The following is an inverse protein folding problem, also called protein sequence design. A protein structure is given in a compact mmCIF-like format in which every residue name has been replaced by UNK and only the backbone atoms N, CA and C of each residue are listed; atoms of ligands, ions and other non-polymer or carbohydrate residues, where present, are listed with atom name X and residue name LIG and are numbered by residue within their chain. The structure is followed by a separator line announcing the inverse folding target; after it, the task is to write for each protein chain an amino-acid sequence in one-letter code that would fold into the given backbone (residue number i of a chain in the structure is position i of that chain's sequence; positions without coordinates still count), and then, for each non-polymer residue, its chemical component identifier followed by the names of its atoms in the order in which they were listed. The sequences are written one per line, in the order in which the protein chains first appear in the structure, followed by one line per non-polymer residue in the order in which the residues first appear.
data_IF_756936603447
#
_entry.id   IF_756936603447
#
_cell.length_a   1.000
_cell.length_b   1.000
_cell.length_c   1.000
_cell.angle_alpha   90.00
_cell.angle_beta   90.00
_cell.angle_gamma   90.00
#
_symmetry.space_group_name_H-M   'P 1'
#
loop_
_entity.id
_entity.type
_entity.pdbx_description
1 polymer ?
#
# COMPACT_ATOMS: atom_id res chain seq x y z
N UNK A 1 7.75 21.09 9.20
CA UNK A 1 8.00 19.99 9.35
C UNK A 1 8.50 19.83 11.03
N UNK A 2 8.52 20.70 11.97
CA UNK A 2 8.48 20.42 13.42
C UNK A 2 7.06 20.46 14.28
N UNK A 3 6.16 20.35 13.49
CA UNK A 3 4.89 20.39 14.43
C UNK A 3 4.95 18.85 14.73
N UNK A 4 4.06 18.76 16.26
CA UNK A 4 3.67 17.69 17.09
C UNK A 4 2.64 18.07 17.20
N UNK A 5 1.35 17.55 16.06
CA UNK A 5 0.23 18.18 15.99
C UNK A 5 -0.63 17.27 17.21
N UNK A 6 -0.33 16.16 17.89
CA UNK A 6 -1.21 15.16 18.40
C UNK A 6 -0.36 15.07 19.89
N UNK A 7 0.41 15.97 20.17
CA UNK A 7 1.39 16.07 21.50
C UNK A 7 1.69 15.30 22.19
N UNK A 8 2.34 13.84 21.43
CA UNK A 8 3.14 13.04 22.00
C UNK A 8 4.22 13.21 21.97
N UNK A 9 4.76 14.02 21.70
CA UNK A 9 6.34 14.30 21.83
C UNK A 9 6.98 13.88 20.32
N UNK A 10 6.77 13.46 19.31
CA UNK A 10 7.31 13.48 18.15
C UNK A 10 6.95 13.98 17.26
N UNK A 11 7.36 14.77 16.56
CA UNK A 11 6.82 15.57 15.05
C UNK A 11 6.65 14.98 14.36
N UNK A 12 5.18 15.66 13.36
CA UNK A 12 4.63 14.82 12.57
C UNK A 12 5.64 14.32 11.13
N UNK A 13 7.00 14.55 11.08
CA UNK A 13 7.79 14.15 10.73
C UNK A 13 8.72 12.42 10.86
N UNK A 14 8.59 12.77 11.50
CA UNK A 14 9.54 11.41 13.11
C UNK A 14 8.06 10.29 13.07
N UNK A 15 7.00 10.86 13.31
CA UNK A 15 5.54 10.15 12.76
C UNK A 15 5.81 9.16 11.59
N UNK A 16 5.74 10.37 10.72
CA UNK A 16 5.61 9.59 8.82
C UNK A 16 6.96 8.49 8.92
N UNK A 17 8.13 8.85 8.99
CA UNK A 17 9.31 8.53 9.35
C UNK A 17 9.18 6.61 9.79
N UNK A 18 8.68 6.89 10.77
CA UNK A 18 8.35 5.47 12.38
C UNK A 18 7.40 4.64 11.30
N UNK A 19 6.08 5.27 10.66
CA UNK A 19 4.78 4.82 9.85
C UNK A 19 5.62 4.22 8.53
N UNK A 20 6.50 4.51 8.10
CA UNK A 20 7.25 4.23 6.67
C UNK A 20 8.40 2.91 7.31
N UNK A 21 8.84 2.90 8.17
CA UNK A 21 9.89 1.94 8.58
C UNK A 21 8.49 1.00 9.04
N UNK A 22 7.28 0.77 9.52
CA UNK A 22 6.63 -0.61 9.62
C UNK A 22 6.47 -1.30 7.97
N UNK A 23 6.07 -2.83 8.39
CA UNK A 23 5.27 -3.14 7.55
C UNK A 23 4.09 -3.12 6.89
N UNK A 24 4.24 -2.85 5.18
CA UNK A 24 3.47 -2.37 4.84
C UNK A 24 2.80 -3.47 3.51
N UNK A 25 1.33 -3.74 3.52
CA UNK A 25 0.75 -4.87 2.45
C UNK A 25 0.10 -4.25 1.56
N UNK A 26 -0.52 -5.14 0.55
CA UNK A 26 -1.18 -4.20 -0.41
C UNK A 26 -2.38 -6.13 -0.71
N UNK A 27 -3.32 -5.90 -0.46
CA UNK A 27 -3.81 -7.36 -0.84
C UNK A 27 -5.35 -7.07 -1.60
N UNK A 28 -5.38 -7.87 -2.08
CA UNK A 28 -6.64 -7.39 -3.12
C UNK A 28 -7.75 -8.07 -2.31
N UNK A 29 -9.34 -7.94 -2.83
CA UNK A 29 -10.65 -8.85 -1.97
C UNK A 29 -10.40 -10.43 -2.51
N UNK A 30 -10.65 -11.56 -1.01
CA UNK A 30 -10.34 -12.14 -1.28
C UNK A 30 -8.45 -12.76 -1.46
N UNK A 31 -7.76 -12.10 -1.58
CA UNK A 31 -6.41 -12.09 -1.34
C UNK A 31 -6.11 -12.72 0.60
N UNK A 32 -4.77 -13.66 0.43
CA UNK A 32 -4.16 -13.68 1.47
C UNK A 32 -2.84 -13.75 1.55
N UNK A 33 -2.05 -13.20 2.58
CA UNK A 33 -0.85 -13.12 2.76
C UNK A 33 -0.48 -13.88 4.15
N UNK A 34 0.54 -14.87 3.67
CA UNK A 34 1.03 -15.44 5.20
C UNK A 34 2.34 -14.71 5.61
N UNK A 35 2.81 -14.54 6.77
CA UNK A 35 3.51 -13.46 7.46
C UNK A 35 4.29 -14.00 8.63
N UNK A 36 5.65 -14.58 8.29
CA UNK A 36 6.63 -15.19 9.28
C UNK A 36 6.87 -13.93 10.12
N UNK A 37 6.32 -14.05 11.53
CA UNK A 37 6.43 -12.59 12.49
C UNK A 37 7.70 -12.85 13.15
N UNK A 38 8.25 -13.88 13.16
CA UNK A 38 9.56 -14.47 13.51
C UNK A 38 10.82 -13.58 12.74
N UNK A 39 10.52 -13.15 11.36
CA UNK A 39 11.48 -12.30 10.30
C UNK A 39 11.29 -10.47 11.32
N UNK A 40 10.15 -9.96 11.49
CA UNK A 40 9.93 -8.84 11.81
C UNK A 40 10.39 -8.84 13.00
N UNK A 41 10.34 -9.64 14.13
CA UNK A 41 10.88 -9.42 15.37
C UNK A 41 12.51 -10.25 15.77
N UNK A 42 13.21 -10.54 14.51
CA UNK A 42 14.08 -11.16 14.60
C UNK A 42 15.23 -10.44 15.59
N UNK A 43 15.83 -11.36 16.64
CA UNK A 43 16.81 -11.31 17.67
C UNK A 43 15.90 -10.69 18.86
N UNK A 44 14.59 -10.02 19.01
CA UNK A 44 14.04 -10.04 20.62
C UNK A 44 14.24 -10.72 21.13
N UNK A 45 13.46 -12.08 21.16
CA UNK A 45 13.81 -13.11 22.17
C UNK A 45 14.07 -14.83 21.61
N UNK A 46 14.36 -15.61 22.04
CA UNK A 46 14.72 -16.54 21.54
C UNK A 46 13.30 -18.12 21.92
N UNK A 47 12.49 -17.50 22.36
CA UNK A 47 11.27 -18.45 22.18
C UNK A 47 9.98 -17.16 22.37
N UNK A 48 10.10 -16.71 21.04
CA UNK A 48 8.81 -15.43 21.07
C UNK A 48 7.28 -15.68 21.03
N UNK A 49 6.60 -14.96 21.73
CA UNK A 49 4.88 -15.14 21.86
C UNK A 49 4.66 -14.37 20.77
N UNK A 50 3.20 -14.61 20.15
CA UNK A 50 2.42 -13.68 19.29
C UNK A 50 1.57 -13.06 19.73
N UNK A 51 1.01 -11.97 20.00
CA UNK A 51 -0.62 -11.51 19.95
C UNK A 51 -0.58 -10.62 18.76
N UNK A 52 -1.53 -10.98 18.23
CA UNK A 52 -2.33 -9.89 17.31
C UNK A 52 -3.84 -9.20 17.50
N UNK A 53 -3.69 -7.92 17.25
CA UNK A 53 -4.86 -7.56 17.50
C UNK A 53 -5.48 -6.18 16.01
N UNK A 54 -6.69 -6.67 15.41
CA UNK A 54 -6.96 -5.48 14.58
C UNK A 54 -7.37 -4.22 15.09
N UNK A 55 -6.84 -3.21 14.65
CA UNK A 55 -7.09 -1.49 14.89
C UNK A 55 -8.79 -1.31 14.05
N UNK A 56 -9.20 -1.02 15.06
CA UNK A 56 -10.57 0.10 14.65
C UNK A 56 -11.65 -0.91 13.78
N UNK A 57 -11.55 -0.66 12.41
CA UNK A 57 -12.58 -1.37 11.43
C UNK A 57 -12.07 -2.55 11.06
N UNK A 58 -10.99 -2.83 10.95
CA UNK A 58 -9.59 -4.06 10.19
C UNK A 58 -10.59 -5.46 10.69
N UNK A 59 -11.72 -5.97 11.83
CA UNK A 59 -11.86 -6.95 11.71
C UNK A 59 -13.43 -7.02 10.89
N UNK A 60 -13.59 -5.87 10.32
CA UNK A 60 -15.12 -5.92 9.13
C UNK A 60 -14.41 -5.73 7.75
N UNK A 61 -13.25 -5.88 7.34
CA UNK A 61 -12.53 -6.18 6.64
C UNK A 61 -11.72 -6.71 5.96
N UNK A 62 -10.92 -7.62 6.77
CA UNK A 62 -10.03 -8.88 7.23
C UNK A 62 -10.36 -9.46 8.12
N UNK A 63 -9.62 -10.92 8.06
CA UNK A 63 -9.56 -12.04 9.07
C UNK A 63 -7.97 -11.82 8.95
N UNK A 64 -7.58 -12.67 10.59
CA UNK A 64 -6.42 -13.20 10.09
C UNK A 64 -6.69 -14.60 10.96
N UNK A 65 -5.69 -15.35 10.48
CA UNK A 65 -6.03 -16.43 11.36
C UNK A 65 -4.24 -17.15 11.70
N UNK A 66 -4.02 -17.84 12.92
CA UNK A 66 -2.69 -18.38 12.94
C UNK A 66 -2.22 -19.69 12.38
N UNK A 67 -1.33 -19.79 11.72
CA UNK A 67 -1.12 -20.63 10.27
C UNK A 67 -0.36 -22.45 11.41
N UNK A 68 -0.89 -23.22 11.18
CA UNK A 68 0.00 -24.80 11.96
C UNK A 68 1.96 -24.20 11.82
N UNK A 69 2.43 -23.22 11.43
CA UNK A 69 3.63 -23.06 11.80
C UNK A 69 3.76 -21.93 12.81
N UNK A 70 4.13 -22.31 14.12
CA UNK A 70 4.28 -21.73 14.95
C UNK A 70 5.40 -20.11 14.86
N UNK A 71 4.25 -19.08 14.83
CA UNK A 71 4.92 -17.59 14.47
C UNK A 71 4.24 -16.85 13.24
N UNK A 72 3.50 -18.01 12.26
CA UNK A 72 3.01 -17.50 10.82
C UNK A 72 1.70 -17.03 11.30
N UNK A 73 1.32 -16.23 10.60
CA UNK A 73 0.35 -15.68 10.42
C UNK A 73 -0.47 -15.42 9.16
N UNK A 74 -1.81 -15.99 8.94
CA UNK A 74 -2.24 -15.96 7.32
C UNK A 74 -3.55 -14.41 7.60
N UNK A 75 -3.50 -13.46 7.03
CA UNK A 75 -4.01 -12.25 7.10
C UNK A 75 -5.09 -12.16 5.75
N UNK A 76 -6.13 -12.32 5.68
CA UNK A 76 -6.86 -12.68 4.61
C UNK A 76 -8.28 -11.32 4.14
N UNK A 77 -7.84 -10.61 2.76
CA UNK A 77 -8.72 -9.71 2.81
C UNK A 77 -10.12 -10.31 2.66
N UNK A 78 -11.22 -9.86 3.19
CA UNK A 78 -12.59 -10.41 2.82
C UNK A 78 -13.31 -9.71 1.56
N UNK A 79 -13.83 -10.27 0.80
CA UNK A 79 -14.74 -10.57 -0.45
C UNK A 79 -15.48 -9.00 -0.86
N UNK A 80 -15.84 -8.10 0.32
CA UNK A 80 -16.68 -7.21 0.79
C UNK A 80 -15.35 -5.94 1.09
N UNK A 81 -14.38 -6.08 1.13
CA UNK A 81 -13.67 -5.27 2.01
C UNK A 81 -13.37 -3.87 1.34
N UNK A 82 -13.33 -3.51 0.02
CA UNK A 82 -13.68 -2.29 -0.70
C UNK A 82 -12.23 -1.99 -0.76
N UNK A 83 -12.08 -0.57 -0.39
CA UNK A 83 -10.99 0.13 -0.54
C UNK A 83 -10.67 1.01 1.13
N UNK A 84 -9.94 0.05 1.19
CA UNK A 84 -9.40 0.67 2.90
C UNK A 84 -7.90 0.36 2.96
N UNK A 85 -7.59 1.26 3.94
CA UNK A 85 -6.30 1.08 4.73
C UNK A 85 -6.59 0.73 6.36
N UNK A 86 -6.40 -0.78 6.18
CA UNK A 86 -6.46 -1.48 8.21
C UNK A 86 -5.15 -1.84 8.42
N UNK A 87 -5.12 -1.58 10.17
CA UNK A 87 -4.02 -2.55 10.65
C UNK A 87 -4.07 -3.02 11.56
N UNK A 88 -2.98 -3.83 11.81
CA UNK A 88 -2.97 -5.02 12.71
C UNK A 88 -2.15 -4.40 13.71
N UNK A 89 -2.19 -4.61 15.21
CA UNK A 89 -0.67 -4.76 15.82
C UNK A 89 -0.64 -5.87 16.34
N UNK A 90 0.96 -5.95 16.51
CA UNK A 90 1.33 -7.75 16.59
C UNK A 90 2.50 -7.01 17.99
N UNK A 91 2.29 -7.78 19.36
CA UNK A 91 2.93 -7.44 20.50
C UNK A 91 3.88 -9.13 20.02
N UNK A 92 4.62 -9.05 20.35
CA UNK A 92 6.14 -9.97 20.41
C UNK A 92 6.11 -9.63 21.93
N UNK A 93 6.32 -11.15 23.10
CA UNK A 93 6.51 -11.04 24.25
C UNK A 93 7.34 -12.33 24.67
N UNK A 94 8.39 -12.62 25.23
CA UNK A 94 9.58 -13.05 26.27
C UNK A 94 7.97 -15.05 27.03
N UNK A 95 9.08 -15.63 27.33
CA UNK A 95 8.15 -17.06 27.93
C UNK A 95 7.34 -15.99 28.99
N UNK A 96 8.09 -15.34 29.89
CA UNK A 96 7.84 -14.92 31.19
C UNK A 96 6.78 -13.35 30.92
N UNK A 97 6.49 -13.02 29.67
CA UNK A 97 5.38 -11.46 29.33
C UNK A 97 6.31 -10.71 30.09
N UNK A 98 7.50 -10.41 30.56
CA UNK A 98 8.05 -9.23 31.09
C UNK A 98 8.58 -8.55 30.18
N UNK A 99 8.84 -8.79 29.17
CA UNK A 99 9.69 -7.61 27.94
C UNK A 99 8.58 -8.00 27.08
N UNK A 100 7.91 -6.66 25.79
CA UNK A 100 7.51 -6.75 25.20
C UNK A 100 7.33 -5.43 24.20
N UNK A 101 7.52 -5.93 23.33
CA UNK A 101 7.32 -4.81 21.91
C UNK A 101 6.39 -5.21 20.94
N UNK A 102 6.22 -4.09 20.19
CA UNK A 102 4.74 -3.60 19.63
C UNK A 102 5.32 -3.05 18.08
N UNK A 103 4.73 -4.01 17.02
CA UNK A 103 4.56 -2.99 15.57
C UNK A 103 3.48 -2.86 14.98
N UNK A 104 3.20 -2.23 13.95
CA UNK A 104 1.74 -1.94 13.31
C UNK A 104 2.73 -2.56 12.10
N UNK A 105 0.82 -3.15 11.59
CA UNK A 105 1.30 -3.89 10.61
C UNK A 105 0.19 -3.44 9.27
N UNK A 106 0.60 -3.14 8.48
CA UNK A 106 -0.23 -1.95 7.68
C UNK A 106 -0.98 -2.35 6.37
N UNK A 107 -2.21 -2.64 6.12
CA UNK A 107 -2.85 -3.34 5.07
C UNK A 107 -3.37 -2.87 4.05
N UNK A 108 -2.78 -2.01 2.73
CA UNK A 108 -4.05 -1.72 1.68
C UNK A 108 -4.96 -2.23 1.07
N UNK A 109 -5.94 -1.95 1.42
CA UNK A 109 -7.21 -3.40 0.92
C UNK A 109 -7.29 -2.51 -0.68
N UNK A 110 -7.55 -3.76 -1.48
CA UNK A 110 -8.20 -2.95 -2.66
C UNK A 110 -9.70 -3.79 -3.46
N UNK A 111 -10.64 -3.48 -4.22
CA UNK A 111 -11.61 -3.83 -4.65
C UNK A 111 -11.30 -4.92 -5.73
N UNK A 112 -9.89 -5.16 -6.89
CA UNK A 112 -9.45 -5.86 -7.29
C UNK A 112 -9.61 -4.65 -8.49
N UNK A 113 -9.99 -3.70 -8.73
CA UNK A 113 -10.27 -2.50 -9.38
C UNK A 113 -8.58 -1.97 -9.31
N UNK A 114 -7.83 -2.13 -10.58
CA UNK A 114 -6.36 -1.64 -10.98
C UNK A 114 -6.59 -0.43 -10.45
N UNK A 115 -5.77 0.03 -9.41
CA UNK A 115 -5.18 1.17 -9.25
C UNK A 115 -3.68 1.58 -9.81
N UNK A 116 -3.44 0.54 -10.69
CA UNK A 116 -1.86 0.92 -11.32
C UNK A 116 -3.28 1.06 -12.79
N UNK A 117 -2.88 2.09 -13.72
CA UNK A 117 -3.43 2.58 -14.94
C UNK A 117 -4.04 1.71 -15.43
N UNK A 118 -5.25 1.08 -15.47
CA UNK A 118 -6.19 0.57 -16.88
C UNK A 118 -6.42 1.55 -18.16
N UNK A 119 -5.74 0.51 -19.12
CA UNK A 119 -5.65 1.36 -19.69
C UNK A 119 -6.50 2.41 -20.37
N UNK A 120 -5.50 3.46 -20.59
CA UNK A 120 -6.08 4.54 -21.37
C UNK A 120 -6.99 4.16 -22.84
N UNK A 121 -8.39 3.84 -22.21
CA UNK A 121 -9.13 3.79 -23.49
C UNK A 121 -9.28 5.36 -23.90
N UNK A 122 -9.06 5.46 -24.93
CA UNK A 122 -9.20 6.89 -25.46
C UNK A 122 -10.69 7.36 -25.34
N UNK A 123 -10.57 8.28 -24.08
CA UNK A 123 -11.73 8.77 -24.26
C UNK A 123 -11.71 9.39 -25.47
N UNK A 124 -13.30 8.74 -26.00
CA UNK A 124 -13.89 9.09 -27.58
C UNK A 124 -13.64 10.45 -27.59
N UNK A 125 -13.59 11.58 -26.88
CA UNK A 125 -13.21 12.90 -26.61
C UNK A 125 -12.02 13.26 -26.97
N UNK A 126 -10.76 12.44 -26.70
CA UNK A 126 -9.61 13.34 -27.08
C UNK A 126 -9.38 13.14 -28.32
N UNK A 127 -8.41 14.75 -28.75
CA UNK A 127 -8.11 14.69 -30.43
C UNK A 127 -6.73 14.06 -30.52
N UNK A 128 -5.49 14.10 -29.21
CA UNK A 128 -4.08 14.15 -29.53
C UNK A 128 -3.78 13.83 -27.87
N UNK A 129 -3.02 13.14 -27.46
CA UNK A 129 -2.35 13.23 -26.33
C UNK A 129 -0.86 13.71 -26.39
N UNK A 130 -0.72 13.81 -25.03
CA UNK A 130 0.90 14.09 -24.86
C UNK A 130 1.49 13.81 -23.80
N UNK A 131 2.48 12.93 -23.77
CA UNK A 131 3.35 12.42 -22.80
C UNK A 131 4.40 12.63 -22.22
N UNK A 132 4.74 13.07 -21.00
CA UNK A 132 5.66 13.10 -20.32
C UNK A 132 6.65 12.08 -19.83
N UNK A 133 7.52 11.72 -19.48
CA UNK A 133 8.22 10.57 -18.64
C UNK A 133 8.66 11.40 -17.11
N UNK A 134 8.92 10.39 -16.57
CA UNK A 134 9.67 11.14 -15.46
C UNK A 134 10.66 12.39 -14.78
N UNK A 135 11.19 12.45 -15.91
CA UNK A 135 11.77 13.70 -16.14
C UNK A 135 11.34 15.23 -16.58
N UNK A 136 9.58 15.01 -16.78
CA UNK A 136 8.78 15.76 -17.78
C UNK A 136 9.30 16.49 -18.82
N UNK A 137 10.26 15.49 -19.56
CA UNK A 137 10.60 15.74 -20.90
C UNK A 137 9.33 14.82 -21.98
N UNK A 138 9.00 15.87 -22.58
CA UNK A 138 7.92 14.99 -23.60
C UNK A 138 8.48 14.43 -24.71
N UNK A 139 8.10 13.13 -24.59
CA UNK A 139 8.39 11.94 -25.27
C UNK A 139 7.42 11.95 -26.84
N UNK A 140 5.88 11.69 -26.13
CA UNK A 140 5.13 11.80 -27.36
C UNK A 140 4.16 12.82 -27.30
N UNK A 141 3.49 13.39 -28.85
CA UNK A 141 2.69 14.28 -29.13
C UNK A 141 2.28 13.49 -30.15
N UNK A 142 0.86 13.13 -29.90
CA UNK A 142 -0.13 12.72 -31.53
C UNK A 142 -1.19 11.51 -30.45
N UNK A 143 -1.60 10.95 -31.59
CA UNK A 143 -2.77 10.31 -31.39
C UNK A 143 -2.76 8.49 -31.08
N UNK A 144 -1.57 8.00 -31.44
CA UNK A 144 -1.11 6.72 -30.60
C UNK A 144 -0.23 6.24 -29.61
N UNK A 145 -0.51 5.63 -28.52
CA UNK A 145 0.19 5.76 -27.16
C UNK A 145 0.69 4.14 -27.32
N UNK A 146 1.07 3.16 -28.08
CA UNK A 146 1.41 2.05 -27.88
C UNK A 146 2.37 1.57 -27.77
N UNK A 147 3.34 2.68 -28.36
CA UNK A 147 5.02 2.53 -28.42
C UNK A 147 6.06 3.02 -27.52
N UNK A 148 5.23 3.35 -26.42
CA UNK A 148 5.89 3.75 -25.00
C UNK A 148 6.74 2.41 -24.66
N UNK A 149 7.78 2.60 -24.23
CA UNK A 149 8.48 2.17 -23.61
C UNK A 149 8.32 1.33 -21.96
N UNK A 150 8.85 0.62 -21.09
CA UNK A 150 8.56 0.35 -19.79
C UNK A 150 9.30 1.94 -19.29
N UNK A 151 8.09 1.85 -18.42
CA UNK A 151 8.40 3.69 -17.31
C UNK A 151 7.24 4.25 -16.49
N UNK A 152 7.35 5.33 -16.16
CA UNK A 152 6.49 5.95 -15.34
C UNK A 152 6.43 7.42 -16.27
N UNK A 153 4.94 7.50 -16.67
CA UNK A 153 4.61 8.75 -17.63
C UNK A 153 3.43 9.48 -17.26
N UNK A 154 3.48 10.77 -17.27
CA UNK A 154 2.12 11.71 -17.58
C UNK A 154 1.64 11.84 -18.69
N UNK A 155 0.36 11.29 -18.95
CA UNK A 155 -0.23 11.38 -19.93
C UNK A 155 -1.52 12.29 -19.89
N UNK A 156 -1.30 13.28 -20.88
CA UNK A 156 -2.44 14.33 -21.25
C UNK A 156 -3.35 14.04 -22.32
N UNK A 157 -4.56 13.91 -22.15
CA UNK A 157 -5.65 14.15 -23.20
C UNK A 157 -5.87 15.34 -23.43
N UNK A 158 -6.06 15.97 -25.27
CA UNK A 158 -6.24 17.14 -25.41
C UNK A 158 -7.41 17.30 -26.67
N UNK A 159 -8.45 17.98 -26.07
CA UNK A 159 -9.49 18.34 -27.23
C UNK A 159 -8.72 19.74 -27.89
N UNK A 160 -9.15 19.70 -28.95
CA UNK A 160 -8.82 21.58 -29.58
C UNK A 160 -7.70 22.38 -28.70
N UNK A 161 -7.11 21.67 -28.45
CA UNK A 161 -5.45 21.79 -28.59
C UNK A 161 -5.40 22.49 -26.49
N UNK A 162 -6.62 21.96 -25.83
CA UNK A 162 -6.95 21.93 -24.63
C UNK A 162 -6.72 20.49 -23.80
N UNK A 163 -6.07 20.79 -22.48
CA UNK A 163 -6.02 19.55 -22.22
C UNK A 163 -7.45 19.53 -21.32
N UNK A 164 -7.70 18.05 -21.36
CA UNK A 164 -9.31 17.73 -20.88
C UNK A 164 -9.03 16.63 -19.72
N UNK A 165 -8.19 16.21 -19.78
CA UNK A 165 -7.30 15.15 -18.88
C UNK A 165 -5.88 15.16 -18.44
N UNK A 166 -5.10 14.83 -17.15
CA UNK A 166 -3.91 14.48 -17.13
C UNK A 166 -4.06 13.31 -16.14
N UNK A 167 -3.08 12.73 -16.18
CA UNK A 167 -2.92 10.98 -15.67
C UNK A 167 -1.76 11.01 -15.71
N UNK A 168 -1.17 9.97 -14.51
CA UNK A 168 -0.11 9.33 -14.55
C UNK A 168 -0.13 8.11 -14.11
N UNK A 169 0.94 7.36 -15.44
CA UNK A 169 1.14 6.16 -15.47
C UNK A 169 2.43 4.94 -15.54
N UNK A 170 1.96 4.30 -15.24
CA UNK A 170 3.82 3.05 -15.03
C UNK A 170 3.02 1.91 -16.40
N UNK A 171 4.00 1.87 -17.47
CA UNK A 171 4.10 1.05 -18.17
C UNK A 171 5.09 -0.44 -17.97
N UNK A 172 4.60 -1.14 -17.95
CA UNK A 172 5.47 -2.57 -17.94
C UNK A 172 6.24 -3.06 -19.09
#
# INVERSE_FOLDING_TARGET
GNADENGDGYTNLEEYRNWLAEPHFTLKQGESVTIDMKKYFAGYTNNPQFECEAKGDAMSKMSHDTDANEGEYIFTANEDCGKALVDYTVKVSDDDNISTYTRTFHFYLTDGSATGIQNIQSSTAADSYEVYNAAGIKVIKGKNLDSLPSGVYIIKALKDGKVISSKKTCIQ
#
